data_IF_053006579906
#
_entry.id   IF_053006579906
#
_cell.length_a   1.000
_cell.length_b   1.000
_cell.length_c   1.000
_cell.angle_alpha   90.00
_cell.angle_beta   90.00
_cell.angle_gamma   90.00
#
_symmetry.space_group_name_H-M   'P 1'
#
loop_
_entity.id
_entity.type
_entity.pdbx_description
1 polymer ?
#
# COMPACT_ATOMS: atom_id res chain seq x y z
N UNK A 1 -23.44 -16.56 -12.73
CA UNK A 1 -22.22 -16.80 -12.30
C UNK A 1 -21.59 -18.21 -11.94
N UNK A 2 -22.83 -18.36 -10.49
CA UNK A 2 -21.94 -19.88 -9.95
C UNK A 2 -21.81 -21.07 -11.33
N UNK A 3 -22.56 -20.72 -12.07
CA UNK A 3 -22.47 -22.32 -12.68
C UNK A 3 -21.21 -22.32 -13.58
N UNK A 4 -20.85 -20.73 -14.47
CA UNK A 4 -19.45 -20.60 -14.75
C UNK A 4 -18.23 -20.81 -14.06
N UNK A 5 -18.38 -20.18 -12.31
CA UNK A 5 -17.22 -20.52 -11.35
C UNK A 5 -17.10 -22.18 -11.94
N UNK A 6 -17.83 -22.96 -11.50
CA UNK A 6 -17.92 -24.50 -11.31
C UNK A 6 -17.39 -24.88 -12.73
N UNK A 7 -17.78 -24.91 -13.76
CA UNK A 7 -17.27 -25.08 -14.82
C UNK A 7 -16.17 -25.08 -15.47
N UNK A 8 -15.77 -23.45 -14.97
CA UNK A 8 -13.95 -23.05 -14.93
C UNK A 8 -13.07 -23.95 -13.73
N UNK A 9 -13.49 -25.11 -13.00
CA UNK A 9 -12.94 -25.82 -11.71
C UNK A 9 -13.20 -25.09 -10.52
N UNK A 10 -14.00 -23.99 -10.05
CA UNK A 10 -13.73 -24.00 -8.70
C UNK A 10 -14.57 -25.00 -8.13
N UNK A 11 -13.49 -25.28 -6.85
CA UNK A 11 -13.76 -26.41 -6.04
C UNK A 11 -14.64 -26.01 -4.94
N UNK A 12 -14.96 -24.59 -4.75
CA UNK A 12 -16.01 -24.53 -3.79
C UNK A 12 -16.76 -23.13 -4.75
N UNK A 13 -17.93 -22.34 -4.08
CA UNK A 13 -18.49 -21.04 -4.23
C UNK A 13 -18.94 -20.52 -3.09
N UNK A 14 -18.93 -19.29 -2.57
CA UNK A 14 -19.92 -18.28 -1.91
C UNK A 14 -21.20 -18.54 -2.29
N UNK A 15 -22.32 -18.41 -1.56
CA UNK A 15 -24.02 -17.85 -1.54
C UNK A 15 -24.24 -17.26 -1.05
N UNK A 16 -25.06 -16.44 -0.78
CA UNK A 16 -25.93 -15.46 -0.23
C UNK A 16 -27.59 -16.24 0.06
N UNK A 17 -27.83 -16.71 -0.73
CA UNK A 17 -29.04 -17.36 -1.03
C UNK A 17 -28.86 -19.24 -0.63
N UNK A 18 -29.91 -19.67 0.03
CA UNK A 18 -29.92 -21.09 0.35
C UNK A 18 -29.89 -21.61 -1.42
N UNK A 19 -29.19 -21.95 -2.32
CA UNK A 19 -29.00 -22.35 -3.57
C UNK A 19 -28.91 -24.01 -3.37
N UNK A 20 -29.74 -24.38 -3.67
CA UNK A 20 -29.28 -26.02 -3.82
C UNK A 20 -28.14 -26.60 -4.96
N UNK A 21 -27.82 -27.06 -4.94
CA UNK A 21 -26.67 -27.63 -5.64
C UNK A 21 -27.10 -28.78 -6.56
N UNK A 22 -26.58 -29.00 -7.83
CA UNK A 22 -27.15 -29.50 -8.91
C UNK A 22 -27.03 -30.89 -8.05
N UNK A 23 -27.64 -32.10 -8.28
CA UNK A 23 -27.25 -33.16 -7.90
C UNK A 23 -25.55 -33.77 -8.86
N UNK A 24 -25.35 -33.44 -9.72
CA UNK A 24 -24.38 -33.36 -10.26
C UNK A 24 -23.06 -32.43 -10.56
N UNK A 25 -23.01 -31.22 -9.31
CA UNK A 25 -22.35 -30.41 -8.86
C UNK A 25 -21.00 -30.67 -8.49
N UNK A 26 -19.93 -30.61 -9.24
CA UNK A 26 -18.87 -30.72 -8.52
C UNK A 26 -18.59 -29.31 -7.77
N UNK A 27 -17.66 -29.61 -6.34
CA UNK A 27 -17.55 -28.41 -5.67
C UNK A 27 -18.22 -28.18 -4.11
N UNK A 28 -17.84 -27.48 -3.59
CA UNK A 28 -18.61 -27.58 -2.31
C UNK A 28 -19.47 -25.81 -2.31
N UNK A 29 -20.82 -26.15 -1.77
CA UNK A 29 -21.66 -24.96 -1.41
C UNK A 29 -21.70 -24.06 -0.24
N UNK A 30 -21.41 -23.44 0.05
CA UNK A 30 -21.03 -22.46 1.28
C UNK A 30 -21.92 -21.45 0.99
N UNK A 31 -22.82 -21.20 2.08
CA UNK A 31 -23.88 -20.05 2.48
C UNK A 31 -23.48 -19.59 3.24
N UNK A 32 -23.63 -18.32 3.09
CA UNK A 32 -22.82 -17.37 3.94
C UNK A 32 -23.83 -15.95 4.03
N UNK A 33 -23.71 -14.81 5.19
CA UNK A 33 -24.77 -14.00 5.03
C UNK A 33 -23.97 -12.52 4.38
N UNK A 34 -23.15 -12.74 3.79
CA UNK A 34 -22.62 -11.69 3.06
C UNK A 34 -21.16 -12.49 2.47
N UNK A 35 -21.48 -12.13 1.10
CA UNK A 35 -20.12 -12.68 -0.22
C UNK A 35 -18.93 -12.28 0.08
N UNK A 36 -19.51 -10.67 0.49
CA UNK A 36 -18.28 -9.87 0.24
C UNK A 36 -17.57 -10.06 1.85
N UNK A 37 -18.00 -9.92 2.24
CA UNK A 37 -17.49 -10.23 3.81
C UNK A 37 -16.63 -11.15 3.92
N UNK A 38 -17.62 -12.26 3.55
CA UNK A 38 -16.85 -13.46 3.72
C UNK A 38 -15.30 -13.91 2.92
N UNK A 39 -15.30 -13.21 1.87
CA UNK A 39 -14.17 -12.96 0.88
C UNK A 39 -13.12 -11.93 1.82
N UNK A 40 -13.40 -11.02 2.42
CA UNK A 40 -12.48 -10.71 3.26
C UNK A 40 -11.71 -11.14 4.05
N UNK A 41 -12.91 -12.32 5.09
CA UNK A 41 -12.75 -13.10 6.35
C UNK A 41 -11.59 -13.93 5.95
N UNK A 42 -11.91 -14.45 4.75
CA UNK A 42 -11.42 -15.47 3.64
C UNK A 42 -9.60 -14.54 3.82
N UNK A 43 -9.55 -14.24 2.66
CA UNK A 43 -8.02 -12.95 2.39
C UNK A 43 -7.42 -13.19 3.92
N UNK A 44 -8.39 -12.11 4.66
CA UNK A 44 -7.39 -11.89 6.62
C UNK A 44 -6.97 -13.38 7.27
N UNK A 45 -7.46 -14.11 6.98
CA UNK A 45 -7.21 -15.83 7.31
C UNK A 45 -5.84 -15.85 6.36
N UNK A 46 -6.23 -15.95 5.30
CA UNK A 46 -5.24 -16.92 4.46
C UNK A 46 -4.01 -15.38 4.52
N UNK A 47 -4.20 -14.08 4.83
CA UNK A 47 -2.54 -13.40 4.77
C UNK A 47 -1.89 -13.58 6.20
N UNK A 48 -2.66 -13.82 7.45
CA UNK A 48 -2.13 -14.39 8.67
C UNK A 48 -1.47 -15.80 8.61
N UNK A 49 -1.70 -16.71 7.51
CA UNK A 49 -0.34 -17.78 7.31
C UNK A 49 0.93 -17.31 6.42
N UNK A 50 1.24 -16.00 6.77
CA UNK A 50 2.43 -15.71 6.31
C UNK A 50 3.06 -14.36 7.05
N UNK A 51 3.90 -14.62 7.52
CA UNK A 51 5.26 -13.64 8.53
C UNK A 51 6.00 -12.52 7.62
N UNK A 52 5.78 -12.27 6.30
CA UNK A 52 6.44 -11.75 5.94
C UNK A 52 6.02 -10.14 6.07
N UNK A 53 6.67 -8.82 5.96
CA UNK A 53 6.45 -7.35 5.65
C UNK A 53 5.32 -7.13 4.97
N UNK A 54 4.18 -5.98 5.45
CA UNK A 54 3.29 -5.49 4.92
C UNK A 54 3.40 -4.14 4.53
N UNK A 55 3.78 -3.98 3.42
CA UNK A 55 3.44 -1.80 3.30
C UNK A 55 2.32 -1.79 2.77
N UNK A 56 1.41 -1.18 3.46
CA UNK A 56 0.38 -0.14 2.80
C UNK A 56 1.24 0.91 2.59
N UNK A 57 0.20 1.27 1.42
CA UNK A 57 0.28 2.53 0.54
C UNK A 57 -0.97 3.37 0.17
N UNK A 58 -1.25 4.31 0.48
CA UNK A 58 -2.44 5.10 0.54
C UNK A 58 -1.93 6.48 0.16
N UNK A 59 -2.96 7.49 0.06
CA UNK A 59 -3.41 8.51 -0.32
C UNK A 59 -4.23 9.12 -1.15
N UNK A 60 -4.56 10.80 -1.18
CA UNK A 60 -5.28 10.93 -2.55
C UNK A 60 -5.02 10.72 -3.77
N UNK A 61 -3.56 11.29 -4.11
CA UNK A 61 -2.78 11.09 -5.20
C UNK A 61 -1.77 10.41 -5.49
N UNK A 62 -0.94 9.58 -5.92
CA UNK A 62 0.32 8.50 -6.31
C UNK A 62 0.81 7.29 -5.42
N UNK A 63 -0.37 6.84 -5.27
CA UNK A 63 -0.71 5.40 -4.30
C UNK A 63 -0.33 4.71 -5.14
N UNK A 64 -0.04 4.25 -6.50
CA UNK A 64 0.25 3.62 -7.72
C UNK A 64 2.01 3.94 -8.05
N UNK A 65 1.97 5.01 -8.57
CA UNK A 65 3.51 5.01 -8.75
C UNK A 65 4.33 5.32 -7.02
N UNK A 66 4.13 5.62 -6.20
CA UNK A 66 4.61 4.86 -4.80
C UNK A 66 4.89 3.84 -5.10
N UNK A 67 3.69 2.88 -4.55
CA UNK A 67 3.68 1.77 -4.92
C UNK A 67 4.81 1.24 -6.03
N UNK A 68 4.40 1.11 -7.04
CA UNK A 68 5.71 1.05 -8.35
C UNK A 68 7.23 1.40 -7.59
N UNK A 69 7.01 2.64 -7.09
CA UNK A 69 8.65 3.03 -6.75
C UNK A 69 9.58 2.00 -5.64
N UNK A 70 8.39 2.34 -4.84
CA UNK A 70 9.09 0.88 -3.73
C UNK A 70 8.63 -0.35 -4.20
N UNK A 71 8.46 -0.91 -5.02
CA UNK A 71 8.68 -2.28 -5.65
C UNK A 71 10.04 -2.18 -6.04
N UNK A 72 9.67 -1.33 -7.20
CA UNK A 72 11.35 -1.19 -7.95
C UNK A 72 12.66 -1.08 -7.05
N UNK A 73 12.28 -0.30 -5.97
CA UNK A 73 13.39 0.24 -4.63
C UNK A 73 14.12 -1.34 -3.93
N UNK A 74 12.94 -2.50 -4.48
CA UNK A 74 13.20 -3.69 -3.34
C UNK A 74 13.04 -4.92 -4.44
N UNK A 75 12.98 -4.69 -5.45
CA UNK A 75 13.17 -5.85 -6.47
C UNK A 75 14.40 -6.33 -6.61
N UNK A 76 15.83 -5.77 -6.32
CA UNK A 76 16.67 -5.94 -6.32
C UNK A 76 17.31 -6.74 -5.33
N UNK A 77 16.68 -6.74 -4.58
CA UNK A 77 17.19 -7.19 -2.83
C UNK A 77 16.14 -8.41 -2.11
N UNK A 78 14.73 -8.25 -2.81
CA UNK A 78 13.56 -8.86 -2.07
C UNK A 78 12.15 -9.16 -3.12
N UNK A 79 12.12 -10.36 -3.24
CA UNK A 79 11.14 -11.53 -3.94
C UNK A 79 9.42 -10.36 -3.23
N UNK A 80 9.22 -9.62 -4.36
CA UNK A 80 7.94 -8.64 -3.88
C UNK A 80 6.60 -9.22 -4.50
N UNK A 81 5.61 -9.21 -3.57
CA UNK A 81 3.81 -9.39 -4.41
C UNK A 81 3.81 -7.91 -4.26
N UNK A 82 2.94 -7.35 -5.01
CA UNK A 82 2.29 -5.94 -5.23
C UNK A 82 1.15 -6.02 -5.35
N UNK A 83 0.45 -5.17 -5.44
CA UNK A 83 -0.88 -4.73 -6.49
C UNK A 83 -0.72 -4.65 -7.38
N UNK A 84 -1.32 -5.63 -8.24
CA UNK A 84 -1.70 -5.47 -10.19
C UNK A 84 -2.49 -4.08 -10.01
N UNK A 85 -2.77 -3.76 -11.04
CA UNK A 85 -3.52 -2.56 -11.95
C UNK A 85 -4.22 -1.39 -10.44
N UNK A 86 -5.52 -1.54 -10.63
CA UNK A 86 -6.45 -1.15 -9.48
C UNK A 86 -7.15 -1.94 -8.03
N UNK A 87 -6.24 -3.01 -8.30
CA UNK A 87 -7.35 -4.19 -6.97
C UNK A 87 -6.66 -3.88 -5.70
N UNK A 88 -7.28 -2.41 -5.06
CA UNK A 88 -6.97 -1.53 -4.44
C UNK A 88 -8.20 -1.29 -3.14
N UNK A 89 -9.31 -2.20 -3.48
CA UNK A 89 -10.56 -1.63 -2.97
C UNK A 89 -11.31 -2.87 -2.12
N UNK A 90 -12.16 -3.24 -1.66
CA UNK A 90 -12.55 -4.12 -0.40
C UNK A 90 -12.73 -5.30 -1.17
N UNK A 91 -12.78 -5.51 -2.54
CA UNK A 91 -12.60 -6.45 -3.11
C UNK A 91 -11.33 -6.83 -3.74
N UNK A 92 -10.81 -6.12 -4.44
CA UNK A 92 -9.35 -5.81 -5.27
C UNK A 92 -7.99 -6.71 -4.58
N UNK A 93 -8.48 -6.26 -2.95
CA UNK A 93 -7.13 -6.11 -2.13
C UNK A 93 -7.23 -7.25 -1.78
N UNK A 94 -8.13 -7.84 -1.46
CA UNK A 94 -8.60 -9.50 -1.09
C UNK A 94 -7.90 -10.46 -1.89
N UNK A 95 -8.43 -10.10 -3.71
CA UNK A 95 -7.69 -10.92 -4.54
C UNK A 95 -6.24 -11.08 -4.85
N UNK A 96 -5.59 -9.79 -4.14
CA UNK A 96 -4.32 -9.10 -4.23
C UNK A 96 -3.59 -10.34 -3.14
N UNK A 97 -4.12 -10.50 -2.15
CA UNK A 97 -3.60 -11.19 -0.68
C UNK A 97 -3.84 -12.65 -0.99
N UNK A 98 -4.91 -13.31 -2.29
CA UNK A 98 -4.37 -14.41 -2.16
C UNK A 98 -3.19 -15.18 -3.31
N UNK A 99 -3.03 -13.99 -4.21
CA UNK A 99 -1.71 -14.39 -4.22
C UNK A 99 0.07 -14.82 -3.79
N UNK A 100 -0.51 -14.20 -2.86
CA UNK A 100 0.89 -14.58 -1.61
C UNK A 100 1.15 -16.37 -1.95
N UNK A 101 2.22 -16.27 -1.93
CA UNK A 101 3.26 -17.84 -2.28
C UNK A 101 4.31 -17.78 -1.22
N UNK A 102 4.94 -18.73 -0.28
CA UNK A 102 5.73 -19.22 0.08
C UNK A 102 7.54 -17.98 -0.45
N UNK A 103 7.42 -17.64 -1.51
CA UNK A 103 8.32 -17.47 -2.17
C UNK A 103 8.61 -15.67 -1.61
N UNK A 104 7.35 -15.05 -1.66
CA UNK A 104 7.63 -13.76 -1.25
C UNK A 104 8.03 -13.50 0.15
N UNK A 105 9.09 -12.55 -0.39
CA UNK A 105 9.55 -12.04 1.12
C UNK A 105 9.10 -10.53 1.67
N UNK A 106 7.98 -9.94 0.87
CA UNK A 106 7.00 -8.58 1.27
C UNK A 106 6.57 -8.35 0.61
N UNK A 107 5.45 -7.73 1.05
CA UNK A 107 4.23 -7.41 0.07
C UNK A 107 4.12 -5.94 0.59
N UNK A 108 3.93 -5.25 -1.14
CA UNK A 108 3.23 -3.72 -1.53
C UNK A 108 1.90 -3.62 -2.04
N UNK A 109 0.80 -3.32 -0.48
CA UNK A 109 -0.28 -3.58 -1.10
C UNK A 109 -1.09 -2.02 -1.43
N UNK A 110 -1.29 -1.84 -2.52
CA UNK A 110 -2.11 -0.18 -2.36
C UNK A 110 -3.38 -0.46 -1.87
N UNK A 111 -3.80 0.45 -0.86
CA UNK A 111 -4.95 0.73 -0.41
C UNK A 111 -6.02 1.87 -0.84
N UNK A 112 -7.00 1.76 -1.53
CA UNK A 112 -7.80 2.56 -1.59
C UNK A 112 -9.01 2.89 -0.80
N UNK A 113 -9.60 3.85 -0.60
CA UNK A 113 -10.77 4.14 0.16
C UNK A 113 -11.67 5.35 -0.50
N UNK A 114 -13.14 5.37 -0.28
CA UNK A 114 -13.76 6.38 -0.84
C UNK A 114 -15.59 6.85 0.02
N UNK A 115 -15.32 6.26 1.65
CA UNK A 115 -16.28 5.92 2.21
C UNK A 115 -15.46 5.60 3.61
N UNK A 116 -16.01 6.11 4.84
CA UNK A 116 -16.10 5.75 6.12
C UNK A 116 -15.71 4.70 6.71
N UNK A 117 -15.08 3.96 6.95
CA UNK A 117 -14.36 2.87 7.74
C UNK A 117 -14.14 1.89 6.37
N UNK A 118 -13.97 2.46 5.43
CA UNK A 118 -13.56 1.16 4.87
C UNK A 118 -12.35 1.01 4.54
N UNK A 119 -10.69 2.09 5.34
CA UNK A 119 -9.54 1.75 5.52
C UNK A 119 -9.64 1.01 6.38
N UNK A 120 -10.18 0.93 7.32
CA UNK A 120 -10.08 0.07 8.99
C UNK A 120 -10.50 -1.08 8.53
N UNK A 121 -11.30 -1.54 7.73
CA UNK A 121 -11.83 -3.05 7.19
C UNK A 121 -10.34 -3.24 6.01
N UNK A 122 -9.77 -2.66 4.95
CA UNK A 122 -8.51 -2.58 4.30
C UNK A 122 -7.27 -3.39 5.29
N UNK A 123 -7.63 -2.42 6.39
CA UNK A 123 -6.54 -2.83 7.59
C UNK A 123 -6.39 -3.94 7.91
N UNK A 124 -7.35 -4.41 8.54
CA UNK A 124 -7.99 -5.52 9.01
C UNK A 124 -7.68 -6.81 7.78
N UNK A 125 -7.58 -6.92 6.60
CA UNK A 125 -7.14 -7.98 5.94
C UNK A 125 -5.78 -8.16 5.39
N UNK A 126 -5.37 -6.76 5.42
CA UNK A 126 -3.47 -6.55 4.95
C UNK A 126 -2.56 -6.48 6.39
N UNK A 127 -3.27 -6.44 7.42
CA UNK A 127 -2.45 -6.65 8.28
C UNK A 127 -1.09 -4.81 8.12
N UNK A 128 -0.74 -4.65 7.37
CA UNK A 128 0.41 -4.12 7.33
C UNK A 128 1.36 -3.72 8.46
N UNK A 129 2.69 -3.71 8.46
CA UNK A 129 3.28 -3.55 10.13
C UNK A 129 4.49 -2.34 8.81
N UNK A 130 4.52 -1.65 7.99
CA UNK A 130 4.61 -0.37 7.54
C UNK A 130 3.68 0.05 6.53
N UNK A 131 3.22 1.53 6.23
CA UNK A 131 2.52 2.22 5.41
C UNK A 131 3.15 3.47 5.20
N UNK A 132 2.75 3.81 3.88
CA UNK A 132 3.10 5.32 3.23
C UNK A 132 1.58 5.65 3.14
N UNK A 133 1.43 6.99 3.29
CA UNK A 133 0.56 8.39 3.25
C UNK A 133 1.22 9.23 2.40
N UNK A 134 0.96 9.06 1.17
CA UNK A 134 1.43 10.16 0.07
C UNK A 134 0.68 11.49 0.07
N UNK A 135 -0.41 11.99 0.35
CA UNK A 135 -1.11 13.12 0.57
C UNK A 135 -2.74 13.01 0.56
N UNK A 136 -3.09 14.12 1.46
CA UNK A 136 -4.68 14.93 1.68
C UNK A 136 -5.08 15.44 0.63
N UNK A 137 -5.66 15.37 -0.58
CA UNK A 137 -6.30 15.79 -1.21
C UNK A 137 -7.71 15.65 -1.51
N UNK A 138 -8.39 16.22 -2.25
CA UNK A 138 -10.04 16.36 -2.31
C UNK A 138 -10.49 15.02 -2.89
N UNK A 139 -9.91 14.19 -3.10
CA UNK A 139 -10.44 12.73 -3.35
C UNK A 139 -11.20 12.25 -2.70
N UNK A 140 -12.75 12.17 -2.81
CA UNK A 140 -13.94 11.68 -2.27
C UNK A 140 -14.23 12.45 -0.95
N UNK A 141 -14.07 13.60 -1.29
CA UNK A 141 -14.75 15.21 -0.54
C UNK A 141 -16.11 14.75 -0.38
N UNK A 142 -16.67 14.37 -1.13
CA UNK A 142 -18.23 14.38 -1.38
C UNK A 142 -18.37 13.69 -0.02
N UNK A 143 -17.89 12.32 -0.34
CA UNK A 143 -18.54 11.31 0.95
C UNK A 143 -17.91 11.53 1.95
N UNK A 144 -16.98 12.19 2.49
CA UNK A 144 -15.92 12.64 3.74
C UNK A 144 -16.14 13.86 3.93
N UNK A 145 -16.36 14.55 3.23
CA UNK A 145 -16.89 16.24 3.82
C UNK A 145 -15.84 17.27 3.73
N UNK A 146 -14.73 16.83 4.40
CA UNK A 146 -13.22 17.42 4.95
C UNK A 146 -12.10 16.85 4.46
N UNK A 147 -11.25 17.43 4.75
CA UNK A 147 -9.79 16.71 3.81
C UNK A 147 -9.60 16.14 5.79
N UNK A 148 -9.70 16.69 6.48
CA UNK A 148 -9.44 16.43 8.01
C UNK A 148 -10.13 15.18 8.39
N UNK A 149 -11.39 14.38 7.43
CA UNK A 149 -11.75 13.62 7.90
C UNK A 149 -11.43 12.63 6.50
N UNK A 150 -10.60 12.95 5.49
CA UNK A 150 -9.87 12.34 4.55
C UNK A 150 -8.89 11.87 5.32
N UNK A 151 -8.59 12.97 5.75
CA UNK A 151 -6.87 12.35 6.51
C UNK A 151 -7.63 11.26 7.89
N UNK A 152 -8.47 11.25 8.47
CA UNK A 152 -8.58 10.34 9.55
C UNK A 152 -8.71 9.39 9.08
N UNK A 153 -9.68 9.05 8.23
CA UNK A 153 -9.81 7.83 7.73
C UNK A 153 -8.87 6.68 6.88
N UNK A 154 -7.60 7.20 6.17
CA UNK A 154 -6.45 7.37 5.30
C UNK A 154 -5.50 7.13 6.98
N UNK A 155 -5.58 7.50 7.87
CA UNK A 155 -4.69 6.87 8.91
C UNK A 155 -5.22 5.82 9.34
N UNK A 156 -6.89 5.36 9.39
CA UNK A 156 -6.87 3.86 10.16
C UNK A 156 -5.97 2.93 9.08
N UNK A 157 -5.00 2.81 8.46
CA UNK A 157 -4.03 2.14 7.64
C UNK A 157 -3.33 1.82 8.77
N UNK A 158 -3.51 2.10 10.01
CA UNK A 158 -2.56 1.84 10.98
C UNK A 158 -3.28 1.30 11.78
N UNK A 159 -4.61 0.96 12.25
CA UNK A 159 -5.03 0.16 13.37
C UNK A 159 -4.83 -1.03 13.67
N UNK A 160 -4.11 -1.91 12.59
CA UNK A 160 -3.40 -3.51 12.84
C UNK A 160 -2.00 -3.39 12.78
N UNK A 161 -1.29 -2.05 13.37
CA UNK A 161 0.27 -2.18 13.31
C UNK A 161 0.54 -3.07 14.31
N UNK A 162 1.45 -4.02 14.56
CA UNK A 162 2.32 -4.05 15.73
C UNK A 162 3.25 -3.02 16.15
N UNK A 163 3.39 -3.19 17.18
CA UNK A 163 4.27 -2.30 18.16
C UNK A 163 5.23 -1.29 17.89
N UNK A 164 5.95 -2.24 16.41
CA UNK A 164 7.31 -1.91 15.58
C UNK A 164 6.94 -1.22 14.82
N UNK A 165 5.23 -1.10 14.15
CA UNK A 165 4.95 -0.97 12.46
C UNK A 165 5.76 0.94 12.69
N UNK A 166 5.77 1.16 10.99
CA UNK A 166 6.25 2.42 10.79
C UNK A 166 5.23 2.87 10.06
N UNK A 167 5.25 4.33 9.94
CA UNK A 167 4.78 5.09 9.16
C UNK A 167 5.60 6.04 8.31
N UNK A 168 5.18 6.23 7.39
CA UNK A 168 5.90 6.88 6.66
C UNK A 168 4.82 8.09 5.99
N UNK A 169 5.41 9.33 6.25
CA UNK A 169 4.59 10.59 6.27
C UNK A 169 4.94 11.57 5.44
N UNK A 170 4.50 12.49 3.58
CA UNK A 170 4.95 13.03 3.27
C UNK A 170 4.48 14.31 4.20
N UNK A 171 5.86 14.98 4.78
CA UNK A 171 6.23 16.04 5.79
C UNK A 171 5.86 16.97 4.16
N UNK A 172 5.73 17.54 3.29
CA UNK A 172 5.43 18.86 2.71
C UNK A 172 3.98 18.98 2.89
N UNK A 173 3.15 17.98 2.81
CA UNK A 173 1.89 17.91 3.63
C UNK A 173 1.41 18.29 4.93
N UNK A 174 0.94 19.42 4.83
CA UNK A 174 0.69 20.46 5.75
C UNK A 174 -0.43 19.60 6.73
N UNK A 175 -1.68 18.73 6.28
CA UNK A 175 -2.31 17.74 7.02
C UNK A 175 -1.78 16.82 7.89
N UNK A 176 -1.00 16.36 7.28
CA UNK A 176 -0.22 15.29 7.77
C UNK A 176 0.75 15.29 8.65
N UNK A 177 1.83 16.45 8.20
CA UNK A 177 2.77 17.36 9.38
C UNK A 177 1.98 17.65 10.41
N UNK A 178 0.66 18.29 10.75
CA UNK A 178 0.12 18.29 11.74
C UNK A 178 -0.09 17.28 13.05
N UNK A 179 -0.35 16.08 12.49
CA UNK A 179 -0.47 15.12 13.32
C UNK A 179 0.60 14.31 13.31
N UNK A 180 1.59 14.55 12.72
CA UNK A 180 2.77 13.22 13.09
C UNK A 180 3.21 13.18 14.66
N UNK A 181 2.99 14.03 15.29
CA UNK A 181 3.76 13.36 17.07
C UNK A 181 2.50 13.15 17.44
N UNK A 182 1.27 13.04 17.48
CA UNK A 182 0.05 12.27 17.72
C UNK A 182 -0.14 11.12 17.25
N UNK A 183 0.65 10.46 16.54
CA UNK A 183 0.31 8.95 16.32
C UNK A 183 0.95 8.67 17.18
N UNK A 184 0.51 6.83 17.35
CA UNK A 184 1.03 6.04 18.40
C UNK A 184 1.94 5.20 17.95
N UNK A 185 2.48 5.64 16.63
CA UNK A 185 3.43 4.62 16.48
C UNK A 185 4.87 5.20 15.59
N UNK A 186 5.91 4.70 15.48
CA UNK A 186 7.09 4.66 14.49
C UNK A 186 6.29 5.99 13.45
N UNK A 187 6.89 7.34 13.68
CA UNK A 187 6.72 8.13 11.89
C UNK A 187 8.09 8.39 11.48
N UNK A 188 8.53 8.57 10.18
CA UNK A 188 9.22 8.74 9.46
C UNK A 188 8.57 9.50 8.25
N UNK A 189 8.98 11.22 8.27
CA UNK A 189 9.16 11.94 7.11
C UNK A 189 9.65 11.81 5.68
N UNK A 190 8.84 12.23 4.64
CA UNK A 190 9.58 12.42 3.69
C UNK A 190 9.54 13.48 2.82
N UNK A 191 10.18 14.39 2.19
CA UNK A 191 9.88 15.48 1.39
C UNK A 191 10.89 16.29 1.04
N UNK A 192 10.80 17.79 0.71
CA UNK A 192 11.73 18.81 0.41
C UNK A 192 11.81 19.62 1.59
N UNK A 193 10.98 19.49 2.44
CA UNK A 193 11.10 20.40 3.82
C UNK A 193 12.21 20.44 4.74
N UNK A 194 13.14 21.00 5.01
CA UNK A 194 14.34 21.04 5.79
C UNK A 194 14.16 19.78 6.98
N UNK A 195 12.47 19.95 7.49
CA UNK A 195 12.49 19.22 8.74
C UNK A 195 11.91 17.49 8.48
N UNK A 196 12.01 17.24 7.38
CA UNK A 196 12.33 15.44 6.56
C UNK A 196 13.33 14.98 7.52
N UNK A 197 12.70 13.85 7.39
CA UNK A 197 14.14 13.10 7.59
C UNK A 197 14.66 12.43 6.67
N UNK A 198 13.46 11.80 5.57
CA UNK A 198 14.26 11.78 4.06
C UNK A 198 13.82 13.26 2.92
N UNK A 199 15.07 13.69 2.80
CA UNK A 199 15.16 15.11 2.52
C UNK A 199 15.81 14.96 0.68
N UNK A 200 14.60 15.65 0.02
CA UNK A 200 15.54 15.67 -1.45
C UNK A 200 15.62 17.41 -1.53
N UNK A 201 17.44 17.09 -1.92
CA UNK A 201 17.87 19.09 -2.32
C UNK A 201 18.48 18.72 -3.33
N UNK A 202 18.70 19.86 -4.32
CA UNK A 202 19.27 20.14 -5.38
C UNK A 202 18.33 19.30 -6.28
N UNK A 203 17.32 19.86 -7.00
CA UNK A 203 16.24 19.10 -7.69
C UNK A 203 16.69 19.67 -9.08
N UNK A 204 16.91 18.96 -9.70
CA UNK A 204 17.29 19.68 -10.98
C UNK A 204 16.15 18.33 -12.07
N UNK A 205 16.05 19.01 -13.21
CA UNK A 205 15.25 18.51 -14.58
C UNK A 205 15.70 18.86 -15.72
N UNK A 206 15.97 17.93 -16.69
CA UNK A 206 16.07 18.37 -17.78
C UNK A 206 15.20 18.11 -19.19
N UNK A 207 14.62 17.63 -19.01
CA UNK A 207 13.30 17.27 -19.96
C UNK A 207 12.70 15.72 -20.32
N UNK A 208 13.79 15.02 -19.80
CA UNK A 208 13.82 13.27 -19.89
C UNK A 208 13.59 12.67 -18.20
N UNK A 209 14.96 13.19 -17.58
CA UNK A 209 15.21 12.52 -16.50
C UNK A 209 14.93 13.78 -14.97
N UNK A 210 14.49 13.73 -13.76
CA UNK A 210 14.81 14.50 -12.82
C UNK A 210 15.95 13.43 -11.29
N UNK A 211 16.81 14.85 -11.34
CA UNK A 211 17.93 14.13 -10.26
C UNK A 211 17.97 15.09 -9.08
N UNK A 212 18.06 14.46 -8.06
CA UNK A 212 18.43 15.44 -6.65
C UNK A 212 19.09 14.29 -5.90
N UNK A 213 19.60 15.14 -4.92
CA UNK A 213 20.26 14.41 -3.68
C UNK A 213 19.80 13.73 -2.50
N UNK A 214 19.23 12.52 -2.26
CA UNK A 214 18.58 12.31 -1.45
C UNK A 214 19.35 12.27 0.28
N UNK A 215 19.09 13.11 0.77
CA UNK A 215 19.24 13.19 2.06
C UNK A 215 18.72 12.51 3.03
N UNK A 216 19.55 12.48 4.26
CA UNK A 216 18.50 10.86 5.49
C UNK A 216 19.32 10.95 6.79
N UNK A 217 19.23 9.79 7.70
CA UNK A 217 20.37 9.57 8.99
C UNK A 217 21.35 9.06 8.65
N UNK A 218 21.02 8.18 7.47
CA UNK A 218 22.43 7.35 7.11
C UNK A 218 23.24 7.74 5.61
N UNK A 219 23.27 9.36 5.48
CA UNK A 219 24.03 10.00 4.71
C UNK A 219 23.16 10.54 3.80
N UNK A 220 24.46 11.31 2.52
CA UNK A 220 23.58 11.43 1.29
C UNK A 220 23.84 10.78 0.08
N UNK A 221 23.00 10.46 -0.75
CA UNK A 221 23.13 9.93 -1.91
C UNK A 221 22.55 10.31 -3.69
N UNK A 222 22.99 10.54 -4.50
CA UNK A 222 22.64 10.94 -5.59
C UNK A 222 21.39 10.14 -6.18
N UNK A 223 20.14 10.71 -6.55
CA UNK A 223 19.12 9.49 -7.35
C UNK A 223 18.83 10.40 -8.71
N UNK A 224 18.47 9.64 -9.57
CA UNK A 224 18.41 9.87 -10.76
C UNK A 224 16.84 9.20 -11.26
N UNK A 225 15.58 9.90 -11.37
CA UNK A 225 14.59 8.92 -11.98
C UNK A 225 13.92 9.02 -13.29
N UNK A 226 13.58 7.96 -14.41
CA UNK A 226 13.49 8.18 -15.53
C UNK A 226 12.40 9.01 -15.52
N UNK A 227 11.72 9.87 -14.94
CA UNK A 227 10.65 10.25 -14.80
C UNK A 227 10.72 12.06 -14.38
N UNK A 228 9.75 12.74 -15.14
CA UNK A 228 9.55 13.85 -14.62
C UNK A 228 8.37 14.42 -13.98
N UNK A 229 8.84 15.84 -12.96
CA UNK A 229 8.33 16.18 -11.97
C UNK A 229 8.22 16.03 -10.41
N UNK A 230 8.02 17.00 -9.61
CA UNK A 230 8.54 16.99 -8.30
C UNK A 230 7.56 16.22 -7.15
N UNK A 231 6.26 15.83 -7.98
CA UNK A 231 5.93 14.78 -7.17
C UNK A 231 6.31 13.56 -6.97
N UNK A 232 7.11 13.11 -8.28
CA UNK A 232 8.13 11.27 -8.30
C UNK A 232 9.15 11.72 -7.74
N UNK A 233 9.52 12.77 -7.14
CA UNK A 233 10.38 12.99 -6.17
C UNK A 233 10.51 12.39 -4.59
N UNK A 234 8.76 12.84 -4.54
CA UNK A 234 8.27 12.57 -2.89
C UNK A 234 8.02 11.38 -2.72
N UNK A 235 7.82 10.66 -4.24
CA UNK A 235 7.47 9.11 -4.29
C UNK A 235 8.55 8.09 -3.99
N UNK A 236 9.31 8.81 -4.79
CA UNK A 236 11.21 8.24 -4.61
C UNK A 236 11.96 8.16 -3.06
N UNK A 237 11.64 9.45 -2.51
CA UNK A 237 11.95 9.77 -1.18
C UNK A 237 11.40 8.50 -0.49
N UNK A 238 9.84 8.05 -0.65
CA UNK A 238 9.05 7.29 0.23
C UNK A 238 9.68 5.81 -0.19
N UNK A 239 9.94 5.67 -1.31
CA UNK A 239 10.24 4.52 -1.59
C UNK A 239 11.53 3.87 -1.26
N UNK A 240 12.64 5.35 -1.14
CA UNK A 240 13.98 4.71 -0.14
C UNK A 240 13.39 5.20 1.03
N UNK A 241 13.18 5.54 1.82
CA UNK A 241 12.79 5.28 3.23
C UNK A 241 12.16 4.05 3.54
N UNK A 242 11.37 3.53 2.92
CA UNK A 242 11.02 1.85 2.80
C UNK A 242 11.61 1.17 2.79
N UNK A 243 12.87 1.30 1.77
CA UNK A 243 13.53 0.25 1.47
C UNK A 243 14.64 0.22 2.49
N UNK A 244 15.07 0.80 3.22
CA UNK A 244 16.02 1.53 4.09
C UNK A 244 15.18 0.73 5.27
N UNK A 245 14.44 1.00 5.93
CA UNK A 245 13.52 0.15 6.93
C UNK A 245 13.24 -0.88 6.88
N UNK A 246 13.13 -1.78 5.67
CA UNK A 246 13.28 -2.97 5.88
C UNK A 246 14.47 -3.36 5.30
N UNK A 247 15.20 -2.88 5.58
CA UNK A 247 17.27 -3.59 5.34
C UNK A 247 17.39 -3.79 3.94
N UNK A 248 17.08 -2.79 3.43
CA UNK A 248 17.62 -2.41 1.79
C UNK A 248 18.46 -1.43 1.88
N UNK A 249 19.83 -1.45 1.44
CA UNK A 249 20.52 -0.36 1.48
C UNK A 249 20.59 0.45 0.48
N UNK A 250 20.47 1.82 0.82
CA UNK A 250 20.54 3.03 -0.28
C UNK A 250 20.94 2.94 -2.12
N UNK A 251 21.91 2.37 -1.85
CA UNK A 251 22.41 2.32 -3.43
C UNK A 251 21.59 1.09 -4.10
N UNK A 252 21.25 -0.09 -3.66
CA UNK A 252 20.15 -1.12 -4.16
C UNK A 252 18.68 -0.41 -3.95
N UNK A 253 18.16 0.31 -3.57
CA UNK A 253 17.21 1.30 -3.63
C UNK A 253 17.12 2.18 -5.05
N UNK A 254 18.15 2.74 -4.78
CA UNK A 254 19.08 3.71 -6.43
C UNK A 254 18.68 3.27 -7.17
N UNK A 255 19.67 1.74 -7.67
CA UNK A 255 19.72 0.90 -8.69
C UNK A 255 18.14 0.50 -9.24
N UNK A 256 17.16 0.41 -8.01
CA UNK A 256 16.15 -0.29 -8.37
C UNK A 256 15.55 1.03 -9.29
N UNK A 257 15.42 1.99 -8.76
CA UNK A 257 14.69 3.15 -9.05
C UNK A 257 15.01 3.99 -10.25
N UNK A 258 16.33 3.67 -10.96
CA UNK A 258 16.94 3.91 -12.28
C UNK A 258 16.01 3.47 -13.11
N UNK A 259 15.23 1.81 -13.04
CA UNK A 259 14.57 1.23 -14.22
C UNK A 259 13.21 1.46 -13.94
#
# INVERSE_FOLDING_TARGET
FIPAAIKSGAAAVFTQEHVEAPADAAGAWIAVRDTAQALQDLAAWYRSRFSIPVIGVTGSVGKTTTKEMVAAALSGAKQVLKTEGNFNSQIGLPLTVFRLESRHEIAILEMGMSEIGEMGRLARIARPNRAVVTNIGLSHIEQLKTQENIRAEKLHIIDCFPPEGALFLNGDDPLLRAVRKSLPCRVTTYGTSADCDFRAADVESDGETTRFRLCCPEGEIGIELPVLGIHNVGNALAAAAVALDVGVPLEKAREGLKN
#
